data_IF_891925300823
#
_entry.id   IF_891925300823
#
_cell.length_a   1.000
_cell.length_b   1.000
_cell.length_c   1.000
_cell.angle_alpha   90.00
_cell.angle_beta   90.00
_cell.angle_gamma   90.00
#
_symmetry.space_group_name_H-M   'P 1'
#
loop_
_entity.id
_entity.type
_entity.pdbx_description
1 polymer ?
#
# COMPACT_ATOMS: atom_id res chain seq x y z
N UNK A 1 -1.88 53.76 0.02
CA UNK A 1 -0.74 53.20 0.04
C UNK A 1 -0.93 51.56 0.34
N UNK A 2 -0.68 51.01 -0.62
CA UNK A 2 -1.02 49.15 -1.18
C UNK A 2 -0.07 48.50 -0.01
N UNK A 3 0.09 47.94 0.86
CA UNK A 3 0.61 46.83 1.86
C UNK A 3 1.21 46.14 1.07
N UNK A 4 2.13 45.62 0.86
CA UNK A 4 2.83 44.23 0.47
C UNK A 4 3.34 42.96 2.08
N UNK A 5 2.48 41.66 1.84
CA UNK A 5 3.04 40.65 2.37
C UNK A 5 3.92 40.05 2.11
N UNK A 6 5.08 39.85 2.16
CA UNK A 6 6.53 39.00 1.90
C UNK A 6 6.57 37.57 2.60
N UNK A 7 6.55 36.64 1.83
CA UNK A 7 7.43 35.80 3.13
C UNK A 7 8.68 35.04 2.12
N UNK A 8 9.93 35.28 3.00
CA UNK A 8 11.14 35.00 2.70
C UNK A 8 11.34 33.69 3.05
N UNK A 9 11.92 32.74 2.15
CA UNK A 9 12.54 31.57 2.51
C UNK A 9 13.59 31.31 2.10
N UNK A 10 14.38 30.17 2.20
CA UNK A 10 15.55 29.96 1.63
C UNK A 10 15.51 29.82 0.22
N UNK A 11 16.27 29.56 -0.81
CA UNK A 11 16.13 29.43 -2.61
C UNK A 11 16.51 27.84 -2.55
N UNK A 12 15.21 26.70 -2.84
CA UNK A 12 15.25 25.32 -2.40
C UNK A 12 15.99 25.78 -4.31
N UNK A 13 17.06 24.75 -4.11
CA UNK A 13 17.96 24.01 -5.66
C UNK A 13 17.37 23.22 -6.02
N UNK A 14 17.43 22.97 -7.94
CA UNK A 14 17.24 21.36 -8.00
C UNK A 14 15.86 21.71 -9.16
N UNK A 15 15.40 20.94 -9.44
CA UNK A 15 13.93 21.31 -10.54
C UNK A 15 12.63 20.38 -9.98
N UNK A 16 11.64 21.10 -10.31
CA UNK A 16 10.26 20.12 -9.56
C UNK A 16 10.15 18.57 -10.19
N UNK A 17 9.37 17.88 -9.58
CA UNK A 17 9.23 16.51 -10.14
C UNK A 17 8.59 16.25 -11.43
N UNK A 18 7.69 17.74 -11.85
CA UNK A 18 6.93 18.03 -12.88
C UNK A 18 8.05 17.79 -13.79
N UNK A 19 9.42 19.14 -13.67
CA UNK A 19 9.85 19.25 -14.79
C UNK A 19 11.26 18.19 -15.25
N UNK A 20 11.32 17.39 -13.96
CA UNK A 20 12.14 15.99 -14.06
C UNK A 20 11.40 14.87 -14.48
N UNK A 21 10.68 14.89 -14.94
CA UNK A 21 9.70 13.74 -15.82
C UNK A 21 9.56 14.89 -16.89
N UNK A 22 9.77 15.75 -17.54
CA UNK A 22 9.72 16.62 -18.70
C UNK A 22 10.89 16.45 -19.87
N UNK A 23 12.20 15.87 -18.75
CA UNK A 23 13.01 15.85 -19.01
C UNK A 23 13.73 14.81 -19.25
N UNK A 24 13.82 13.48 -18.36
CA UNK A 24 14.17 12.86 -18.46
C UNK A 24 13.25 11.96 -18.55
N UNK A 25 13.82 10.26 -19.23
CA UNK A 25 13.07 9.47 -19.74
C UNK A 25 12.41 8.70 -18.26
N UNK A 26 11.39 7.98 -18.19
CA UNK A 26 11.17 7.40 -17.00
C UNK A 26 10.98 6.25 -16.77
N UNK A 27 11.92 5.38 -15.79
CA UNK A 27 11.80 3.89 -15.39
C UNK A 27 10.66 3.31 -14.38
N UNK A 28 10.39 2.86 -14.40
CA UNK A 28 9.49 2.29 -13.57
C UNK A 28 10.40 2.21 -11.81
N UNK A 29 11.24 1.37 -11.90
CA UNK A 29 12.46 1.67 -10.97
C UNK A 29 12.54 2.74 -9.99
N UNK A 30 12.61 3.95 -10.96
CA UNK A 30 12.97 5.46 -10.86
C UNK A 30 11.30 6.00 -9.85
N UNK A 31 10.59 5.77 -10.96
CA UNK A 31 9.05 5.95 -10.42
C UNK A 31 8.63 5.75 -8.58
N UNK A 32 9.22 4.45 -8.51
CA UNK A 32 9.05 3.58 -7.58
C UNK A 32 10.18 4.23 -6.20
N UNK A 33 11.53 4.13 -6.66
CA UNK A 33 12.39 4.52 -5.93
C UNK A 33 11.85 6.11 -5.47
N UNK A 34 11.50 7.06 -6.00
CA UNK A 34 10.78 8.60 -6.10
C UNK A 34 10.07 8.32 -5.01
N UNK A 35 8.60 7.23 -4.65
CA UNK A 35 7.68 7.30 -4.17
C UNK A 35 8.64 6.68 -2.64
N UNK A 36 9.12 5.86 -2.53
CA UNK A 36 10.33 5.33 -1.12
C UNK A 36 10.16 6.66 -0.45
N UNK A 37 11.47 7.52 -1.65
CA UNK A 37 11.64 8.88 -0.53
C UNK A 37 10.42 9.98 -0.13
N UNK A 38 9.23 10.00 -1.23
CA UNK A 38 8.24 10.35 -0.60
C UNK A 38 7.52 10.33 0.63
N UNK A 39 7.05 8.60 0.50
CA UNK A 39 7.13 8.17 1.99
C UNK A 39 7.70 8.38 3.21
N UNK A 40 8.94 8.33 3.15
CA UNK A 40 10.25 8.85 4.03
C UNK A 40 10.01 10.30 4.57
N UNK A 41 10.19 10.93 3.66
CA UNK A 41 10.05 12.79 3.85
C UNK A 41 8.37 12.91 4.41
N UNK A 42 7.29 12.28 3.93
CA UNK A 42 5.91 12.68 4.38
C UNK A 42 5.94 11.70 6.11
N UNK A 43 6.59 10.84 6.43
CA UNK A 43 7.03 10.05 7.72
C UNK A 43 7.47 11.64 8.00
N UNK A 44 8.02 12.23 7.96
CA UNK A 44 8.93 12.67 8.84
C UNK A 44 7.95 14.44 9.42
N UNK A 45 7.48 14.98 8.39
CA UNK A 45 6.59 15.70 8.62
C UNK A 45 5.41 15.25 9.60
N UNK A 46 4.74 13.91 9.24
CA UNK A 46 3.45 13.49 10.44
C UNK A 46 4.45 13.31 11.60
N UNK A 47 5.80 12.75 11.87
CA UNK A 47 5.78 13.04 13.08
C UNK A 47 6.14 14.06 13.63
N UNK A 48 6.35 14.99 13.33
CA UNK A 48 6.08 16.36 13.33
C UNK A 48 4.89 17.20 13.97
N UNK A 49 3.91 16.14 13.28
CA UNK A 49 2.14 16.60 13.76
C UNK A 49 1.84 17.62 12.36
N UNK A 50 2.72 17.93 11.28
CA UNK A 50 2.18 18.10 9.87
C UNK A 50 1.46 17.36 8.83
N UNK A 51 0.17 17.82 8.48
CA UNK A 51 0.14 17.40 7.10
C UNK A 51 -0.30 18.24 6.61
N UNK A 52 1.05 17.86 5.18
CA UNK A 52 0.70 18.72 3.75
C UNK A 52 -0.16 19.21 3.31
N UNK A 53 -1.36 18.36 3.20
CA UNK A 53 -2.29 18.44 2.31
C UNK A 53 -2.66 19.11 0.61
N UNK A 54 -1.64 19.52 0.33
CA UNK A 54 -1.06 20.03 -1.37
C UNK A 54 0.11 19.64 -2.03
N UNK A 55 0.37 17.83 -1.26
CA UNK A 55 1.83 17.31 -2.54
C UNK A 55 0.73 16.99 -3.95
N UNK A 56 1.76 17.92 -4.31
CA UNK A 56 1.61 17.95 -5.95
C UNK A 56 3.15 17.66 -6.36
N UNK A 57 3.13 17.54 -8.15
CA UNK A 57 4.10 17.23 -8.30
C UNK A 57 5.35 18.73 -8.77
N UNK A 58 4.25 20.02 -8.60
CA UNK A 58 5.12 21.24 -8.46
C UNK A 58 5.84 21.40 -7.10
N UNK A 59 5.19 20.78 -5.85
CA UNK A 59 5.68 21.38 -4.64
C UNK A 59 6.84 20.20 -4.29
N UNK A 60 7.14 19.37 -5.50
CA UNK A 60 8.33 18.38 -4.85
C UNK A 60 9.69 19.03 -5.55
N UNK A 61 10.63 18.93 -4.92
CA UNK A 61 12.20 19.57 -5.40
C UNK A 61 13.19 17.90 -5.86
N UNK A 62 13.45 18.02 -6.62
CA UNK A 62 14.43 16.57 -6.98
C UNK A 62 15.72 17.52 -6.87
N UNK A 63 16.48 17.24 -6.05
CA UNK A 63 18.10 17.58 -5.65
C UNK A 63 19.08 16.79 -6.61
N UNK A 64 20.11 16.94 -7.75
CA UNK A 64 20.89 16.29 -8.14
C UNK A 64 20.53 15.47 -9.24
N UNK A 65 19.52 15.99 -10.33
CA UNK A 65 19.32 15.46 -11.19
C UNK A 65 19.93 15.16 -12.35
N UNK A 66 21.31 15.83 -12.23
CA UNK A 66 22.20 15.72 -13.68
C UNK A 66 23.51 14.77 -13.17
N UNK A 67 23.69 14.36 -12.14
CA UNK A 67 24.88 13.39 -11.95
C UNK A 67 24.55 11.68 -12.32
N UNK A 68 25.32 11.45 -13.48
CA UNK A 68 25.53 10.31 -14.17
C UNK A 68 25.71 9.06 -13.30
N UNK A 69 26.53 9.32 -12.20
CA UNK A 69 27.11 8.53 -10.92
C UNK A 69 26.53 8.46 -9.89
N UNK A 70 25.98 7.66 -9.82
CA UNK A 70 25.39 6.68 -8.50
C UNK A 70 24.81 7.91 -7.70
N UNK A 71 24.48 8.87 -7.10
CA UNK A 71 24.66 10.03 -6.30
C UNK A 71 22.87 9.86 -5.85
N UNK A 72 22.82 9.60 -4.84
CA UNK A 72 21.51 9.58 -3.70
C UNK A 72 20.29 10.36 -4.51
N UNK A 73 19.23 10.10 -4.94
CA UNK A 73 18.76 11.41 -4.87
C UNK A 73 18.00 11.83 -3.61
N UNK A 74 17.88 13.31 -3.81
CA UNK A 74 17.22 14.23 -2.84
C UNK A 74 15.91 14.75 -2.94
N UNK A 75 15.34 14.31 -2.06
CA UNK A 75 13.93 15.19 -2.26
C UNK A 75 13.40 16.40 -1.31
N UNK A 76 13.21 17.63 -2.17
CA UNK A 76 12.69 18.63 -0.63
C UNK A 76 11.07 19.16 -1.06
N UNK A 77 10.39 19.21 -0.21
CA UNK A 77 9.10 19.60 -0.08
C UNK A 77 9.07 21.12 0.27
N UNK A 78 7.93 21.86 -0.23
CA UNK A 78 7.77 23.13 -0.67
C UNK A 78 5.87 23.33 -0.63
N UNK A 79 5.74 24.17 -0.47
CA UNK A 79 4.35 24.96 -0.30
C UNK A 79 3.21 24.31 1.15
N UNK A 80 3.41 24.77 2.25
CA UNK A 80 2.86 24.28 3.59
C UNK A 80 2.15 25.31 3.39
N UNK A 81 1.23 25.77 2.27
CA UNK A 81 0.11 26.75 2.56
C UNK A 81 -0.98 26.27 2.71
N UNK A 82 -1.63 25.20 2.32
CA UNK A 82 -2.57 24.34 3.09
C UNK A 82 -1.89 23.62 3.54
N UNK A 83 -1.01 23.07 4.81
CA UNK A 83 -0.81 22.45 5.91
C UNK A 83 -1.07 22.65 7.11
N UNK A 84 -1.57 21.61 7.64
CA UNK A 84 -2.17 21.34 8.80
C UNK A 84 -1.12 20.66 9.91
N UNK A 85 -1.66 21.88 10.99
CA UNK A 85 -0.51 21.56 12.33
C UNK A 85 -1.40 20.96 13.76
N UNK A 86 -1.14 19.82 14.19
CA UNK A 86 -1.82 19.21 15.23
C UNK A 86 -1.46 19.46 16.32
N UNK A 87 -1.50 20.71 16.94
CA UNK A 87 -0.69 21.09 18.02
C UNK A 87 -1.72 21.00 19.40
N UNK A 88 -1.51 20.14 20.23
CA UNK A 88 -2.21 19.65 21.04
C UNK A 88 -2.07 20.86 22.14
N UNK A 89 -1.36 21.89 21.98
CA UNK A 89 -0.85 22.97 23.27
C UNK A 89 -1.30 24.35 22.59
N UNK A 90 -2.18 24.34 21.35
CA UNK A 90 -2.67 25.38 21.20
C UNK A 90 -3.76 25.86 21.53
N UNK A 91 -4.15 26.63 22.72
CA UNK A 91 -5.25 26.66 23.08
C UNK A 91 -6.37 27.60 22.10
N UNK A 92 -7.26 26.65 22.04
CA UNK A 92 -8.39 26.95 20.80
C UNK A 92 -8.45 28.63 20.84
N UNK A 93 -7.69 29.15 20.30
CA UNK A 93 -7.94 30.81 19.84
C UNK A 93 -8.99 30.67 19.43
N UNK A 94 -10.27 31.33 19.58
CA UNK A 94 -11.76 31.64 19.00
C UNK A 94 -11.26 32.40 17.43
N UNK A 95 -9.98 31.70 17.15
CA UNK A 95 -10.28 32.49 15.74
C UNK A 95 -10.81 31.77 14.78
N UNK A 96 -11.82 31.52 14.64
CA UNK A 96 -12.99 31.01 13.53
C UNK A 96 -12.36 31.81 12.04
N UNK A 97 -11.38 32.48 12.03
CA UNK A 97 -11.38 33.30 10.74
C UNK A 97 -10.81 31.94 10.04
N UNK A 98 -12.02 30.83 9.56
CA UNK A 98 -12.03 30.07 8.44
C UNK A 98 -12.60 31.43 7.30
N UNK A 99 -11.94 30.60 6.19
CA UNK A 99 -12.80 31.47 5.37
C UNK A 99 -14.64 31.57 5.13
N UNK A 100 -14.74 32.68 5.01
CA UNK A 100 -16.68 32.96 5.07
C UNK A 100 -17.32 31.73 4.28
N UNK A 101 -16.53 31.27 3.35
CA UNK A 101 -17.04 30.37 2.37
C UNK A 101 -17.11 28.95 2.98
N UNK A 102 -16.87 28.40 3.90
CA UNK A 102 -17.10 27.26 4.41
C UNK A 102 -16.34 26.17 3.40
N UNK A 103 -16.07 26.19 1.77
CA UNK A 103 -15.61 25.35 1.09
C UNK A 103 -14.47 24.87 1.78
N UNK A 104 -14.03 23.36 1.79
CA UNK A 104 -12.64 23.29 1.45
C UNK A 104 -11.80 23.25 0.60
N UNK A 105 -10.50 23.60 0.83
CA UNK A 105 -9.61 24.70 0.09
C UNK A 105 -8.89 22.98 -0.90
N UNK A 106 -9.70 23.16 -2.26
CA UNK A 106 -9.13 21.67 -2.98
C UNK A 106 -7.70 21.93 -3.09
N UNK A 107 -7.17 20.75 -3.46
CA UNK A 107 -6.19 20.72 -3.79
C UNK A 107 -5.93 20.82 -5.59
N UNK A 108 -5.95 21.32 -6.25
CA UNK A 108 -6.14 21.22 -8.16
C UNK A 108 -5.32 20.22 -8.48
N UNK A 109 -4.40 19.43 -7.80
CA UNK A 109 -3.90 18.19 -8.46
C UNK A 109 -4.69 16.57 -8.28
N UNK A 110 -5.41 16.19 -6.83
CA UNK A 110 -6.35 15.77 -6.86
C UNK A 110 -7.41 15.79 -6.07
N UNK A 111 -8.46 15.76 -6.17
CA UNK A 111 -9.85 15.91 -5.02
C UNK A 111 -9.75 14.42 -3.89
N UNK A 112 -9.27 14.59 -2.99
CA UNK A 112 -9.00 13.37 -2.14
C UNK A 112 -10.84 13.04 -1.63
N UNK A 113 -11.50 11.80 -1.57
CA UNK A 113 -12.28 10.89 -1.42
C UNK A 113 -12.70 11.86 0.44
N UNK A 114 -11.45 12.04 1.10
CA UNK A 114 -11.86 12.49 2.98
C UNK A 114 -12.76 13.92 2.99
N UNK A 115 -12.65 14.47 1.44
CA UNK A 115 -13.51 15.82 1.29
C UNK A 115 -15.06 16.04 1.05
N UNK A 116 -14.87 14.17 0.42
CA UNK A 116 -16.24 13.96 0.10
C UNK A 116 -17.35 13.69 1.55
N UNK A 117 -17.25 15.00 2.50
CA UNK A 117 -18.38 14.37 3.12
C UNK A 117 -19.62 14.43 2.16
N UNK A 118 -20.86 13.48 2.45
CA UNK A 118 -21.82 13.31 2.46
C UNK A 118 -22.87 13.99 2.68
N UNK A 119 -22.90 15.44 3.00
CA UNK A 119 -23.92 16.68 3.11
C UNK A 119 -24.90 15.98 3.74
N UNK A 120 -25.06 15.26 5.01
CA UNK A 120 -26.42 14.28 5.51
C UNK A 120 -27.22 15.83 5.66
N UNK A 121 -28.48 15.23 5.07
CA UNK A 121 -29.61 16.72 5.27
C UNK A 121 -29.86 16.77 6.77
N UNK A 122 -29.34 16.73 7.72
CA UNK A 122 -28.95 17.47 9.03
C UNK A 122 -29.07 18.60 8.90
N UNK A 123 -29.80 19.71 9.29
CA UNK A 123 -28.88 21.30 9.48
C UNK A 123 -28.20 21.65 10.86
N UNK A 124 -27.01 20.91 11.22
CA UNK A 124 -26.41 20.62 11.72
C UNK A 124 -24.65 21.18 11.78
N UNK A 125 -25.04 22.86 11.40
CA UNK A 125 -23.56 23.22 10.95
C UNK A 125 -22.37 22.78 11.89
N UNK A 126 -22.66 23.01 12.99
CA UNK A 126 -21.71 22.39 14.07
C UNK A 126 -20.79 21.27 13.68
N UNK A 127 -21.57 20.09 13.69
CA UNK A 127 -21.40 19.30 13.56
C UNK A 127 -20.85 18.77 11.70
N UNK A 128 -21.18 18.78 10.77
CA UNK A 128 -20.31 19.24 9.74
C UNK A 128 -19.07 19.86 9.57
N UNK A 129 -18.56 21.37 10.39
CA UNK A 129 -17.82 21.68 10.74
C UNK A 129 -16.71 20.85 11.89
N UNK A 130 -16.87 20.46 12.04
CA UNK A 130 -16.74 19.13 13.14
C UNK A 130 -15.98 17.90 12.45
N UNK A 131 -16.72 17.59 11.15
CA UNK A 131 -16.35 16.25 10.51
C UNK A 131 -15.38 16.97 9.59
N UNK A 132 -15.40 18.11 9.17
CA UNK A 132 -14.59 18.76 7.99
C UNK A 132 -12.92 19.00 8.46
N UNK A 133 -12.98 19.08 10.04
CA UNK A 133 -11.73 19.68 10.93
C UNK A 133 -11.57 18.51 11.03
N UNK A 134 -11.84 17.33 11.52
CA UNK A 134 -11.28 15.99 11.51
C UNK A 134 -10.86 15.29 10.29
N UNK A 135 -11.34 15.57 9.35
CA UNK A 135 -10.90 15.05 7.85
C UNK A 135 -9.89 15.68 7.69
N UNK A 136 -9.75 17.00 7.99
CA UNK A 136 -8.26 18.15 7.65
C UNK A 136 -7.08 17.38 8.58
N UNK A 137 -7.68 16.81 9.46
CA UNK A 137 -5.88 16.30 10.71
C UNK A 137 -5.51 14.80 10.45
N UNK A 138 -6.41 14.35 9.07
CA UNK A 138 -6.02 12.85 8.91
C UNK A 138 -4.22 12.96 7.61
N UNK A 139 -3.73 12.21 8.29
CA UNK A 139 -2.46 11.61 7.33
C UNK A 139 -3.03 10.66 6.64
N UNK A 140 -4.44 10.30 6.53
CA UNK A 140 -4.54 9.57 5.05
C UNK A 140 -4.57 10.44 3.71
N UNK A 141 -4.59 11.80 4.34
CA UNK A 141 -4.78 12.50 2.94
C UNK A 141 -3.49 12.69 2.30
N UNK A 142 -2.38 13.14 3.16
CA UNK A 142 -1.18 12.41 2.31
C UNK A 142 -0.75 11.26 1.60
N UNK A 143 -1.13 10.57 2.08
CA UNK A 143 -0.73 9.10 1.74
C UNK A 143 -2.07 9.00 0.49
N UNK A 144 -2.87 9.58 0.40
CA UNK A 144 -3.89 9.27 -0.91
C UNK A 144 -3.51 10.18 -1.95
N UNK A 145 -2.41 11.37 -1.58
CA UNK A 145 -2.09 11.81 -2.85
C UNK A 145 -0.88 11.09 -3.10
N UNK A 146 -0.01 10.48 -2.19
CA UNK A 146 1.54 9.95 -2.55
C UNK A 146 0.71 8.84 -3.76
N UNK A 147 -0.37 8.24 -3.51
CA UNK A 147 -1.06 7.50 -4.42
C UNK A 147 -1.55 8.28 -5.80
N UNK A 148 -1.85 9.32 -5.42
CA UNK A 148 -2.05 9.85 -6.87
C UNK A 148 -0.60 10.71 -7.48
N UNK A 149 0.34 10.63 -7.14
CA UNK A 149 1.67 10.64 -7.55
C UNK A 149 2.01 9.63 -8.18
N UNK A 150 2.14 8.83 -7.90
CA UNK A 150 2.34 7.04 -8.12
C UNK A 150 1.40 6.92 -9.44
N UNK A 151 0.61 7.44 -9.21
CA UNK A 151 -0.58 7.49 -11.00
C UNK A 151 -0.13 8.15 -11.99
N UNK A 152 0.01 9.58 -11.48
CA UNK A 152 0.63 10.52 -12.27
C UNK A 152 1.79 10.23 -12.95
N UNK A 153 3.09 9.83 -12.40
CA UNK A 153 4.70 9.50 -12.59
C UNK A 153 4.55 8.08 -13.54
N UNK A 154 3.25 7.22 -13.36
CA UNK A 154 3.01 6.20 -14.38
C UNK A 154 2.48 6.17 -15.58
N UNK A 155 1.41 7.07 -15.76
CA UNK A 155 0.96 7.55 -16.48
C UNK A 155 0.83 9.18 -17.29
N UNK A 156 1.22 9.95 -16.85
CA UNK A 156 1.63 11.63 -16.81
C UNK A 156 0.47 12.18 -16.74
N UNK A 157 -1.00 11.56 -16.25
CA UNK A 157 -1.88 11.96 -15.93
C UNK A 157 -2.47 12.66 -14.85
N UNK A 158 -2.89 13.74 -14.69
CA UNK A 158 -3.77 14.31 -13.46
C UNK A 158 -4.51 13.34 -12.93
N UNK A 159 -4.65 12.23 -11.81
CA UNK A 159 -5.97 12.08 -11.21
C UNK A 159 -6.79 13.41 -11.00
N UNK A 160 -7.59 13.89 -11.65
CA UNK A 160 -8.37 15.56 -10.95
C UNK A 160 -9.16 15.12 -9.88
N UNK A 161 -10.33 14.37 -10.16
CA UNK A 161 -11.08 13.52 -9.85
C UNK A 161 -11.23 11.98 -9.01
N UNK A 162 -11.34 11.93 -7.91
CA UNK A 162 -11.56 10.10 -7.48
C UNK A 162 -12.33 9.43 -8.78
N UNK A 163 -13.10 10.22 -8.88
CA UNK A 163 -14.12 9.35 -9.87
C UNK A 163 -14.32 9.78 -11.25
N UNK A 164 -14.95 9.35 -12.59
CA UNK A 164 -15.55 9.65 -13.45
C UNK A 164 -16.64 9.76 -13.61
N UNK A 165 -17.44 10.07 -14.75
CA UNK A 165 -19.23 10.10 -14.44
C UNK A 165 -19.31 8.90 -14.43
N UNK A 166 -18.64 7.60 -14.97
CA UNK A 166 -19.44 5.95 -14.77
C UNK A 166 -18.93 5.72 -13.88
N UNK A 167 -18.61 6.79 -12.64
CA UNK A 167 -18.16 6.15 -11.49
C UNK A 167 -16.72 5.34 -11.18
N UNK A 168 -15.77 5.13 -12.24
CA UNK A 168 -14.66 4.53 -12.52
C UNK A 168 -13.46 5.50 -11.81
N UNK A 169 -12.71 4.74 -10.88
CA UNK A 169 -11.53 5.26 -10.15
C UNK A 169 -10.73 5.89 -11.42
N UNK A 170 -9.71 6.36 -11.27
CA UNK A 170 -8.57 7.27 -12.40
C UNK A 170 -7.77 5.93 -12.90
N UNK A 171 -7.93 5.10 -12.29
CA UNK A 171 -6.46 3.44 -12.36
C UNK A 171 -7.74 2.35 -13.75
N UNK A 172 -9.21 2.83 -13.14
CA UNK A 172 -10.12 1.98 -14.23
C UNK A 172 -10.17 2.02 -15.41
N UNK A 173 -9.81 3.36 -16.16
CA UNK A 173 -9.96 3.74 -17.01
C UNK A 173 -9.83 3.10 -17.92
N UNK A 174 -9.96 2.51 -19.63
CA UNK A 174 -9.26 1.85 -20.42
C UNK A 174 -7.87 2.20 -20.64
N UNK A 175 -7.67 3.72 -20.62
CA UNK A 175 -6.61 4.43 -21.46
C UNK A 175 -6.01 4.26 -20.41
N UNK A 176 -6.26 4.73 -18.94
CA UNK A 176 -5.15 4.63 -18.00
C UNK A 176 -4.91 3.09 -17.74
N UNK A 177 -5.54 1.75 -17.92
CA UNK A 177 -5.08 0.36 -17.73
C UNK A 177 -3.57 0.49 -19.33
N UNK A 178 -4.32 0.75 -20.28
CA UNK A 178 -3.25 0.74 -21.39
C UNK A 178 -1.76 1.09 -21.19
N UNK A 179 -1.92 2.30 -20.05
CA UNK A 179 -0.58 3.00 -19.61
C UNK A 179 0.21 2.40 -18.78
N UNK A 180 -0.73 1.51 -17.82
CA UNK A 180 -0.47 0.91 -16.82
C UNK A 180 0.63 -0.01 -17.47
N UNK A 181 -0.17 -1.36 -18.07
CA UNK A 181 0.51 -1.56 -18.69
C UNK A 181 1.53 -2.08 -19.76
N UNK A 182 1.43 -0.77 -20.60
CA UNK A 182 2.52 -0.61 -21.01
C UNK A 182 3.46 -0.49 -20.25
N UNK A 183 3.91 0.60 -19.33
CA UNK A 183 4.68 0.57 -18.04
C UNK A 183 5.41 -0.41 -17.66
N UNK A 184 4.42 -1.42 -17.46
CA UNK A 184 4.95 -2.53 -16.68
C UNK A 184 5.42 -3.61 -17.66
N UNK A 185 5.11 -3.73 -19.00
CA UNK A 185 5.62 -4.52 -19.92
C UNK A 185 7.25 -4.06 -19.84
N UNK A 186 7.29 -3.11 -19.77
CA UNK A 186 8.92 -2.54 -19.90
C UNK A 186 9.86 -3.49 -18.98
N UNK A 187 9.44 -4.01 -17.84
CA UNK A 187 10.23 -4.21 -16.76
C UNK A 187 9.94 -5.60 -17.06
N UNK A 188 8.83 -6.29 -17.19
CA UNK A 188 8.59 -7.70 -16.89
C UNK A 188 7.44 -8.15 -18.03
N UNK A 189 7.96 -9.26 -18.75
CA UNK A 189 7.30 -10.09 -19.47
C UNK A 189 5.43 -10.30 -19.50
N UNK A 190 4.68 -9.50 -19.68
CA UNK A 190 2.93 -9.89 -19.80
C UNK A 190 2.34 -11.17 -19.21
N UNK A 191 3.49 -12.05 -19.75
CA UNK A 191 2.99 -13.54 -19.98
C UNK A 191 3.94 -13.84 -18.22
N UNK A 192 4.40 -13.15 -17.71
CA UNK A 192 4.82 -13.74 -16.69
C UNK A 192 4.11 -13.51 -15.11
N UNK A 193 4.15 -14.08 -14.51
CA UNK A 193 3.81 -14.66 -12.62
C UNK A 193 4.16 -12.80 -12.36
N UNK A 194 5.38 -12.73 -12.64
CA UNK A 194 5.67 -11.33 -11.86
C UNK A 194 5.59 -10.38 -12.43
N UNK A 195 4.66 -10.14 -13.76
CA UNK A 195 3.90 -9.09 -14.35
C UNK A 195 2.20 -9.11 -13.73
N UNK A 196 1.81 -10.29 -13.39
CA UNK A 196 0.69 -10.29 -12.80
C UNK A 196 0.97 -9.43 -11.38
N UNK A 197 1.90 -10.35 -11.01
CA UNK A 197 2.39 -9.64 -9.68
C UNK A 197 2.42 -8.82 -9.16
N UNK A 198 2.75 -7.71 -9.70
CA UNK A 198 3.13 -6.23 -10.34
C UNK A 198 2.05 -5.55 -10.26
N UNK A 199 1.29 -5.52 -11.80
CA UNK A 199 -0.20 -5.05 -11.50
C UNK A 199 -1.02 -5.43 -10.51
N UNK A 200 -1.21 -6.19 -10.13
CA UNK A 200 -2.01 -6.88 -8.61
C UNK A 200 -1.42 -5.37 -7.98
N UNK A 201 -0.09 -5.56 -7.45
CA UNK A 201 -0.01 -4.86 -6.12
C UNK A 201 -0.28 -3.12 -6.41
N UNK A 202 0.28 -2.86 -8.17
CA UNK A 202 -0.61 -1.31 -8.56
C UNK A 202 -1.84 -1.34 -8.32
N UNK A 203 -2.56 -2.33 -8.38
CA UNK A 203 -3.77 -2.24 -8.24
C UNK A 203 -4.33 -1.65 -7.41
N UNK A 204 -4.23 -2.73 -6.38
CA UNK A 204 -4.27 -2.66 -4.82
C UNK A 204 -3.77 -1.23 -3.88
N UNK A 205 -3.24 -0.61 -4.43
CA UNK A 205 -2.08 0.65 -3.97
C UNK A 205 -3.46 1.55 -4.89
N UNK A 206 -3.92 1.47 -5.57
CA UNK A 206 -4.79 2.33 -6.54
C UNK A 206 -6.32 2.24 -6.00
N UNK A 207 -6.58 1.13 -5.49
CA UNK A 207 -8.16 0.68 -5.13
C UNK A 207 -8.31 1.29 -3.62
N UNK A 208 -7.24 1.57 -3.34
CA UNK A 208 -6.88 1.93 -1.69
C UNK A 208 -6.71 3.10 -1.50
N UNK A 209 -5.94 4.09 -2.49
CA UNK A 209 -5.97 5.59 -2.13
C UNK A 209 -7.08 6.37 -3.16
N UNK A 210 -7.66 5.87 -4.18
CA UNK A 210 -8.98 6.06 -4.76
C UNK A 210 -10.07 5.62 -4.72
N UNK A 211 -10.30 5.02 -3.41
CA UNK A 211 -11.36 4.05 -2.75
C UNK A 211 -11.71 5.46 -1.57
N UNK A 212 -12.75 4.77 -0.83
CA UNK A 212 -13.73 5.47 0.15
C UNK A 212 -12.76 5.49 1.33
N UNK A 213 -12.56 6.81 2.09
CA UNK A 213 -11.50 7.17 3.33
C UNK A 213 -12.09 5.93 4.64
N UNK A 214 -13.13 4.86 4.34
CA UNK A 214 -12.08 3.85 5.71
C UNK A 214 -11.67 2.89 5.04
N UNK A 215 -11.62 2.61 3.24
CA UNK A 215 -10.49 1.77 2.67
C UNK A 215 -9.23 1.91 2.74
N UNK A 216 -8.88 3.29 2.88
CA UNK A 216 -7.38 4.04 2.72
C UNK A 216 -6.53 3.54 3.82
N UNK A 217 -5.32 3.05 2.83
CA UNK A 217 -4.37 3.00 3.82
C UNK A 217 -3.40 3.97 4.87
N UNK A 218 -2.81 4.06 5.77
CA UNK A 218 -1.93 4.46 6.68
C UNK A 218 -0.57 4.37 5.88
N UNK A 219 0.26 5.18 5.77
CA UNK A 219 1.70 5.67 5.29
C UNK A 219 2.30 4.13 5.43
N UNK A 220 2.62 3.73 6.90
CA UNK A 220 3.05 2.36 6.51
C UNK A 220 2.86 1.25 5.95
N UNK A 221 1.45 1.05 5.50
CA UNK A 221 0.60 0.18 4.53
C UNK A 221 0.70 0.22 3.23
N UNK A 222 1.20 1.62 2.96
CA UNK A 222 1.67 2.00 1.73
C UNK A 222 2.87 1.68 1.37
N UNK A 223 3.80 1.89 2.39
CA UNK A 223 5.28 1.57 2.38
C UNK A 223 5.51 0.12 2.12
N UNK A 224 5.09 -0.86 2.90
CA UNK A 224 4.72 -2.25 2.82
C UNK A 224 4.93 -2.81 1.34
N UNK A 225 3.86 -1.90 0.64
CA UNK A 225 3.19 -2.28 -0.65
C UNK A 225 4.45 -2.04 -2.00
N UNK A 226 5.43 -0.86 -1.53
CA UNK A 226 6.09 -0.19 -2.75
C UNK A 226 6.88 -1.30 -1.80
N UNK A 227 7.50 -1.92 -1.29
CA UNK A 227 8.48 -2.36 -0.69
C UNK A 227 8.48 -3.87 -1.32
N UNK A 228 7.32 -4.34 -1.45
CA UNK A 228 6.89 -5.62 -1.89
C UNK A 228 7.37 -5.54 -3.87
N UNK A 229 6.87 -4.58 -4.54
CA UNK A 229 6.97 -4.16 -5.50
C UNK A 229 8.95 -3.77 -6.08
N UNK A 230 9.28 -3.56 -4.78
CA UNK A 230 10.67 -2.57 -4.86
C UNK A 230 11.45 -4.32 -5.14
N UNK A 231 11.02 -5.17 -4.57
CA UNK A 231 11.83 -6.94 -4.05
C UNK A 231 11.28 -7.23 -5.76
N UNK A 232 10.14 -7.58 -6.16
CA UNK A 232 9.66 -7.83 -7.59
C UNK A 232 10.76 -7.45 -8.38
N UNK A 233 10.51 -5.93 -8.72
CA UNK A 233 11.55 -5.39 -9.53
C UNK A 233 13.18 -5.98 -9.40
N UNK A 234 13.83 -5.93 -8.17
CA UNK A 234 15.08 -6.61 -7.59
C UNK A 234 15.11 -8.08 -8.13
N UNK A 235 14.30 -8.66 -8.07
CA UNK A 235 14.27 -10.18 -8.23
C UNK A 235 13.97 -10.55 -9.97
N UNK A 236 13.69 -9.79 -10.98
CA UNK A 236 14.08 -9.73 -11.90
C UNK A 236 15.25 -9.52 -12.73
N UNK A 237 16.08 -8.44 -12.18
CA UNK A 237 17.28 -8.18 -12.01
C UNK A 237 18.28 -9.58 -11.85
N UNK A 238 18.11 -10.32 -10.72
CA UNK A 238 18.55 -11.20 -10.81
C UNK A 238 18.75 -12.65 -11.32
N UNK A 239 17.66 -12.44 -12.00
CA UNK A 239 17.48 -13.82 -12.61
C UNK A 239 18.42 -14.25 -13.79
N UNK A 240 19.32 -13.41 -14.36
CA UNK A 240 19.91 -13.83 -15.45
C UNK A 240 21.26 -14.71 -14.95
N UNK A 241 21.25 -15.09 -13.65
CA UNK A 241 22.49 -15.79 -12.89
C UNK A 241 21.98 -16.96 -12.03
N UNK A 242 20.75 -17.27 -11.93
CA UNK A 242 20.68 -18.17 -10.69
C UNK A 242 20.47 -20.08 -11.33
N UNK A 243 21.39 -20.50 -12.00
CA UNK A 243 21.53 -22.10 -11.83
C UNK A 243 22.16 -22.81 -10.53
N UNK A 244 21.87 -22.14 -9.58
CA UNK A 244 22.10 -23.32 -8.17
C UNK A 244 21.72 -23.82 -7.23
N UNK A 245 21.29 -24.81 -7.32
CA UNK A 245 20.19 -25.42 -6.08
C UNK A 245 21.30 -25.61 -4.57
N UNK A 246 20.84 -24.96 -3.54
CA UNK A 246 21.31 -25.03 -2.47
C UNK A 246 20.93 -26.23 -1.38
N UNK A 247 21.48 -26.76 -0.69
CA UNK A 247 21.50 -27.76 0.09
C UNK A 247 20.51 -28.01 0.81
N UNK A 248 19.97 -28.93 1.79
CA UNK A 248 19.53 -28.78 2.41
C UNK A 248 18.91 -28.93 4.03
N UNK A 249 19.65 -28.42 4.82
CA UNK A 249 19.91 -28.09 6.49
C UNK A 249 18.43 -28.63 7.14
N UNK A 250 18.36 -29.16 7.91
CA UNK A 250 17.34 -29.85 8.73
C UNK A 250 17.12 -28.29 9.75
N UNK A 251 15.51 -27.93 10.03
CA UNK A 251 14.92 -27.10 10.32
C UNK A 251 15.40 -27.09 11.78
N UNK A 252 15.69 -25.57 12.26
CA UNK A 252 15.98 -26.19 13.94
C UNK A 252 14.71 -25.61 14.84
N UNK A 253 13.33 -26.73 14.81
CA UNK A 253 11.79 -26.30 15.52
C UNK A 253 12.24 -25.53 16.86
N UNK A 254 13.18 -25.37 17.48
CA UNK A 254 13.17 -24.54 18.89
C UNK A 254 13.70 -23.03 18.60
N UNK A 255 14.04 -22.66 17.16
CA UNK A 255 13.85 -20.95 16.97
C UNK A 255 12.75 -20.12 17.14
N UNK A 256 13.01 -19.57 18.04
CA UNK A 256 11.18 -18.36 18.24
C UNK A 256 10.68 -17.54 17.27
N UNK A 257 11.24 -17.88 15.93
CA UNK A 257 10.67 -17.09 14.96
C UNK A 257 9.82 -18.31 14.51
N UNK A 258 10.00 -19.38 14.29
CA UNK A 258 9.13 -20.51 13.66
C UNK A 258 8.08 -20.80 14.86
N UNK A 259 8.20 -20.34 16.17
CA UNK A 259 7.13 -20.33 17.28
C UNK A 259 5.97 -19.73 17.11
N UNK A 260 6.42 -18.43 16.54
CA UNK A 260 5.41 -17.12 16.26
C UNK A 260 4.55 -17.59 14.68
N UNK A 261 5.67 -18.29 14.07
CA UNK A 261 5.06 -18.11 12.73
C UNK A 261 4.10 -19.46 12.73
N UNK A 262 4.37 -20.38 13.38
CA UNK A 262 3.38 -21.16 13.97
C UNK A 262 1.69 -20.63 14.63
N UNK A 263 2.34 -19.94 15.87
CA UNK A 263 1.24 -19.06 16.39
C UNK A 263 0.42 -18.32 15.11
N UNK A 264 1.29 -17.60 14.56
CA UNK A 264 0.27 -16.84 13.07
C UNK A 264 -0.55 -17.25 12.50
N UNK A 265 -0.12 -18.64 12.03
CA UNK A 265 -1.14 -19.64 10.86
C UNK A 265 -2.02 -20.19 11.77
N UNK A 266 -1.68 -20.61 13.36
CA UNK A 266 -2.66 -20.82 13.82
C UNK A 266 -3.87 -19.93 14.26
N UNK A 267 -3.63 -19.06 14.81
CA UNK A 267 -4.23 -17.43 14.73
C UNK A 267 -5.42 -17.33 13.37
N UNK A 268 -4.65 -16.86 12.03
CA UNK A 268 -5.35 -17.14 10.86
C UNK A 268 -6.43 -17.96 10.78
N UNK A 269 -5.71 -19.68 11.15
CA UNK A 269 -6.60 -20.71 11.41
C UNK A 269 -7.97 -20.50 11.76
N UNK A 270 -7.74 -19.79 13.28
CA UNK A 270 -8.98 -19.47 14.04
C UNK A 270 -9.41 -18.30 13.84
N UNK A 271 -9.19 -17.23 13.42
CA UNK A 271 -10.29 -16.00 12.74
C UNK A 271 -10.82 -16.19 11.61
N UNK A 272 -10.30 -17.59 11.21
CA UNK A 272 -11.01 -17.95 9.78
C UNK A 272 -12.27 -18.74 9.90
N UNK A 273 -12.36 -19.19 10.91
CA UNK A 273 -13.41 -20.15 11.49
C UNK A 273 -14.21 -18.87 11.74
N UNK A 274 -14.24 -18.28 12.97
CA UNK A 274 -14.59 -17.15 13.63
C UNK A 274 -15.41 -16.33 12.65
N UNK A 275 -14.56 -15.97 11.49
CA UNK A 275 -15.26 -15.38 10.46
C UNK A 275 -15.84 -15.77 9.23
N UNK A 276 -16.28 -17.14 9.57
CA UNK A 276 -16.41 -18.14 8.53
C UNK A 276 -17.75 -18.48 9.69
N UNK A 277 -17.94 -18.28 10.59
CA UNK A 277 -19.14 -19.19 11.86
C UNK A 277 -20.52 -18.89 11.54
N UNK A 278 -20.97 -18.18 10.65
CA UNK A 278 -22.15 -17.90 9.31
C UNK A 278 -22.43 -19.14 8.85
N UNK A 279 -21.42 -19.86 8.56
CA UNK A 279 -21.61 -21.08 7.44
C UNK A 279 -21.61 -22.56 8.25
N UNK A 280 -22.23 -23.22 8.86
CA UNK A 280 -22.47 -24.28 9.51
C UNK A 280 -21.42 -25.32 9.13
N UNK A 281 -20.50 -25.54 8.11
CA UNK A 281 -19.92 -26.39 7.25
C UNK A 281 -18.92 -26.39 7.21
N UNK A 282 -18.22 -25.08 7.71
CA UNK A 282 -16.87 -24.78 7.63
C UNK A 282 -15.52 -24.31 8.84
N UNK A 283 -14.69 -25.76 8.81
CA UNK A 283 -13.67 -26.01 9.69
C UNK A 283 -12.36 -26.75 9.06
N UNK A 284 -11.46 -26.98 10.11
CA UNK A 284 -10.60 -27.25 9.58
C UNK A 284 -10.02 -28.73 10.41
N UNK A 285 -9.65 -29.71 9.46
CA UNK A 285 -9.14 -30.94 9.76
C UNK A 285 -8.51 -31.21 11.32
N UNK A 286 -9.25 -31.33 12.39
CA UNK A 286 -8.58 -31.13 13.88
C UNK A 286 -7.50 -32.45 13.71
N UNK A 287 -7.48 -33.46 12.98
CA UNK A 287 -6.58 -34.94 13.25
C UNK A 287 -5.86 -35.30 12.36
N UNK A 288 -5.51 -34.68 11.33
CA UNK A 288 -4.87 -35.98 10.31
C UNK A 288 -3.61 -34.90 9.36
N UNK A 289 -3.47 -33.46 9.73
CA UNK A 289 -2.27 -33.16 8.92
C UNK A 289 -1.66 -32.32 9.17
N UNK A 290 -1.62 -31.62 10.33
CA UNK A 290 -0.68 -30.43 10.56
C UNK A 290 1.09 -30.57 10.76
N UNK A 291 1.27 -31.19 9.36
CA UNK A 291 2.38 -31.67 8.84
C UNK A 291 3.50 -30.60 8.89
N UNK A 292 4.51 -30.00 9.61
CA UNK A 292 5.71 -29.35 8.88
C UNK A 292 6.71 -30.09 8.40
N UNK A 293 7.40 -29.35 7.60
CA UNK A 293 8.48 -30.35 6.69
C UNK A 293 9.31 -29.16 5.91
N UNK A 294 10.22 -29.10 5.71
CA UNK A 294 10.70 -27.71 5.15
C UNK A 294 12.22 -28.04 5.11
N UNK A 295 13.27 -26.85 5.00
CA UNK A 295 14.79 -26.50 5.13
C UNK A 295 14.63 -24.98 5.74
N UNK A 296 16.03 -24.75 5.82
CA UNK A 296 16.41 -23.17 6.31
C UNK A 296 15.47 -22.36 5.68
N UNK A 297 14.93 -22.73 5.12
CA UNK A 297 14.86 -21.55 4.14
C UNK A 297 13.37 -21.58 3.61
N UNK A 298 12.80 -22.86 3.37
CA UNK A 298 11.69 -23.08 3.17
C UNK A 298 10.63 -23.80 4.28
N UNK A 299 9.84 -23.32 5.08
CA UNK A 299 8.71 -24.07 6.01
C UNK A 299 7.66 -24.61 5.09
N UNK A 300 7.18 -25.65 5.45
CA UNK A 300 5.43 -25.62 4.76
C UNK A 300 5.36 -26.68 5.65
N UNK A 301 3.43 -25.90 5.62
CA UNK A 301 2.83 -26.20 6.55
C UNK A 301 1.78 -27.00 6.29
N UNK A 302 1.00 -28.23 5.86
CA UNK A 302 -0.07 -28.79 4.87
C UNK A 302 -1.02 -28.52 6.58
N UNK A 303 -2.27 -28.67 5.98
CA UNK A 303 -3.59 -28.86 6.32
C UNK A 303 -4.67 -28.95 5.69
N UNK A 304 -5.94 -29.14 6.08
CA UNK A 304 -6.72 -29.88 5.32
C UNK A 304 -8.35 -28.33 5.70
N UNK A 305 -8.95 -27.93 4.85
CA UNK A 305 -9.73 -27.08 5.00
C UNK A 305 -11.16 -27.69 4.69
N UNK A 306 -11.93 -27.83 5.89
CA UNK A 306 -13.24 -28.61 5.34
C UNK A 306 -14.53 -27.05 4.79
N UNK A 307 -14.95 -27.75 3.67
CA UNK A 307 -16.31 -26.44 3.46
C UNK A 307 -17.08 -27.48 3.08
N UNK A 308 -17.89 -27.61 3.50
CA UNK A 308 -18.91 -28.83 2.78
C UNK A 308 -18.64 -30.04 3.54
N UNK A 309 -19.15 -30.92 2.46
CA UNK A 309 -18.47 -32.23 2.15
C UNK A 309 -17.26 -32.59 1.34
N UNK A 310 -16.63 -30.84 1.29
CA UNK A 310 -15.20 -31.02 0.38
C UNK A 310 -13.98 -30.67 1.44
N UNK A 311 -12.99 -31.22 1.23
CA UNK A 311 -11.71 -31.61 1.80
C UNK A 311 -10.99 -30.81 0.93
N UNK A 312 -10.38 -29.45 1.49
CA UNK A 312 -8.84 -28.51 0.25
C UNK A 312 -7.95 -29.01 0.75
N UNK A 313 -6.87 -29.28 0.40
CA UNK A 313 -5.52 -29.59 0.81
C UNK A 313 -5.14 -28.27 0.72
N UNK A 314 -5.15 -27.47 1.91
CA UNK A 314 -3.92 -26.50 2.33
C UNK A 314 -2.81 -26.73 2.60
N UNK A 315 -1.92 -25.37 2.15
CA UNK A 315 -0.48 -25.48 2.11
C UNK A 315 0.22 -24.52 2.29
N UNK A 316 0.60 -23.65 3.71
CA UNK A 316 1.21 -22.73 4.23
C UNK A 316 2.79 -23.18 4.00
N UNK A 317 3.33 -22.29 3.04
CA UNK A 317 5.07 -22.10 2.74
C UNK A 317 5.49 -20.96 3.03
N UNK A 318 6.26 -21.13 3.98
CA UNK A 318 6.54 -19.76 4.64
C UNK A 318 8.12 -19.43 4.58
N UNK A 319 8.72 -18.80 3.37
CA UNK A 319 10.06 -18.58 2.72
C UNK A 319 10.54 -17.35 3.48
N UNK A 320 11.62 -18.04 4.28
CA UNK A 320 12.73 -17.22 4.85
C UNK A 320 13.84 -16.25 3.93
N UNK A 321 13.50 -15.34 4.00
CA UNK A 321 15.24 -14.63 2.78
C UNK A 321 16.78 -14.18 3.96
N UNK A 322 17.49 -15.45 3.55
CA UNK A 322 18.74 -14.92 4.76
C UNK A 322 19.14 -13.59 4.90
N UNK A 323 19.15 -12.49 4.07
CA UNK A 323 19.41 -11.33 3.62
C UNK A 323 19.34 -10.22 4.18
N UNK A 324 17.79 -10.60 4.88
CA UNK A 324 17.23 -9.14 5.43
C UNK A 324 16.24 -9.67 6.30
N UNK A 325 15.89 -10.95 7.08
CA UNK A 325 15.21 -10.82 8.31
C UNK A 325 14.05 -11.28 8.06
N UNK A 326 13.62 -11.42 6.82
CA UNK A 326 12.24 -11.50 5.87
C UNK A 326 11.61 -13.08 5.73
N UNK A 327 10.38 -12.75 6.23
CA UNK A 327 9.34 -14.06 6.08
C UNK A 327 8.53 -13.74 4.78
N UNK A 328 7.69 -14.75 3.65
CA UNK A 328 7.55 -14.49 2.89
C UNK A 328 6.41 -16.12 3.28
N UNK A 329 5.12 -15.80 3.57
CA UNK A 329 4.31 -16.62 3.73
C UNK A 329 3.10 -16.89 2.25
N UNK A 330 3.09 -18.26 1.71
CA UNK A 330 2.52 -18.47 0.61
C UNK A 330 1.50 -19.20 1.00
N UNK A 331 0.22 -19.40 0.84
CA UNK A 331 -0.71 -20.66 1.09
C UNK A 331 -1.03 -20.78 -0.55
N UNK A 332 -1.24 -22.03 -0.76
CA UNK A 332 -1.44 -23.05 -1.68
C UNK A 332 -2.42 -23.52 -1.52
N UNK A 333 -3.68 -23.44 -1.92
CA UNK A 333 -5.25 -24.43 -1.87
C UNK A 333 -5.01 -24.75 -2.93
N UNK A 334 -4.23 -26.52 -2.73
CA UNK A 334 -4.70 -27.36 -4.28
C UNK A 334 -6.43 -27.78 -4.27
N UNK A 335 -6.66 -26.87 -5.50
CA UNK A 335 -8.05 -27.27 -6.51
C UNK A 335 -7.29 -28.28 -7.50
N UNK A 336 -8.34 -28.17 -8.45
CA UNK A 336 -8.09 -28.89 -9.85
C UNK A 336 -7.16 -28.08 -11.01
N UNK A 337 -6.81 -26.10 -10.37
CA UNK A 337 -6.45 -25.63 -10.54
C UNK A 337 -5.26 -24.61 -9.63
N UNK A 338 -5.14 -25.32 -8.58
CA UNK A 338 -3.75 -24.39 -8.04
C UNK A 338 -3.74 -23.23 -7.95
N UNK A 339 -4.66 -22.68 -6.98
CA UNK A 339 -4.42 -20.89 -6.41
C UNK A 339 -3.28 -21.14 -5.60
N UNK A 340 -2.45 -20.33 -5.94
CA UNK A 340 -1.43 -19.41 -4.98
C UNK A 340 -1.94 -17.94 -3.53
N UNK A 341 -2.16 -17.81 -3.14
CA UNK A 341 -2.08 -16.69 -2.43
C UNK A 341 -0.62 -16.38 -1.51
N UNK A 342 -0.32 -14.91 -2.11
CA UNK A 342 0.86 -14.75 -1.75
C UNK A 342 0.83 -13.50 -0.67
N UNK A 343 0.78 -13.99 0.94
CA UNK A 343 0.09 -13.13 1.57
C UNK A 343 1.69 -12.27 1.87
N UNK A 344 1.40 -10.69 1.72
CA UNK A 344 2.52 -9.89 2.53
C UNK A 344 3.00 -9.92 3.64
N UNK A 345 4.19 -10.81 3.88
CA UNK A 345 5.35 -10.76 5.05
C UNK A 345 5.95 -9.47 4.86
N UNK A 346 5.20 -8.48 5.61
CA UNK A 346 7.15 -7.20 5.42
C UNK A 346 7.85 -7.91 6.31
N UNK A 347 8.69 -6.43 6.48
CA UNK A 347 9.90 -6.81 7.91
C UNK A 347 9.41 -6.91 8.77
N UNK A 348 9.56 -7.97 9.97
CA UNK A 348 8.88 -8.30 11.28
C UNK A 348 9.96 -7.87 12.45
N UNK A 349 10.05 -7.19 12.47
CA UNK A 349 10.57 -6.02 13.84
C UNK A 349 9.91 -6.96 14.59
N UNK A 350 10.25 -7.30 16.33
CA UNK A 350 9.88 -8.09 17.35
C UNK A 350 8.51 -7.31 18.12
N UNK A 351 8.85 -5.83 17.93
CA UNK A 351 7.37 -5.21 18.64
C UNK A 351 6.35 -4.38 17.35
N UNK A 352 6.31 -4.95 16.41
CA UNK A 352 5.44 -4.32 15.12
C UNK A 352 4.41 -5.51 14.52
N UNK A 353 4.07 -6.75 15.46
CA UNK A 353 3.35 -7.71 15.09
C UNK A 353 1.95 -7.87 15.36
N UNK A 354 1.55 -7.34 16.54
CA UNK A 354 -0.03 -6.63 16.30
C UNK A 354 -0.71 -6.43 15.49
N UNK A 355 -0.02 -5.20 14.94
CA UNK A 355 -1.45 -4.75 13.87
C UNK A 355 -1.44 -5.24 12.70
N UNK A 356 0.31 -5.62 11.43
CA UNK A 356 0.07 -6.30 10.92
C UNK A 356 -0.56 -7.59 10.70
N UNK A 357 -0.74 -8.29 11.30
CA UNK A 357 -1.13 -9.55 11.87
C UNK A 357 -2.66 -10.13 11.45
N UNK A 358 -3.55 -8.41 11.59
CA UNK A 358 -4.91 -8.05 11.54
C UNK A 358 -4.66 -8.30 10.00
N UNK A 359 -4.38 -7.33 9.06
CA UNK A 359 -4.14 -6.77 7.86
C UNK A 359 -3.90 -8.10 6.67
N UNK A 360 -2.69 -9.06 6.78
CA UNK A 360 -2.94 -10.08 6.84
C UNK A 360 -4.21 -11.09 7.05
N UNK A 361 -4.78 -11.22 8.05
CA UNK A 361 -5.38 -12.25 8.39
C UNK A 361 -6.90 -11.63 7.47
N UNK A 362 -6.76 -10.33 7.47
CA UNK A 362 -8.00 -10.26 6.56
C UNK A 362 -8.12 -10.27 4.81
N UNK A 363 -6.97 -10.29 4.51
CA UNK A 363 -6.04 -10.40 3.26
C UNK A 363 -6.63 -11.68 2.86
N UNK A 364 -6.19 -12.74 4.17
CA UNK A 364 -6.09 -14.09 3.60
C UNK A 364 -7.65 -13.92 3.73
N UNK A 365 -8.89 -13.97 4.63
CA UNK A 365 -10.17 -14.29 4.62
C UNK A 365 -10.78 -13.53 3.77
N UNK A 366 -10.81 -12.65 2.96
CA UNK A 366 -11.27 -12.12 2.00
C UNK A 366 -10.11 -13.19 0.58
N UNK A 367 -9.34 -13.32 0.38
CA UNK A 367 -9.04 -13.90 -0.38
C UNK A 367 -9.37 -15.65 -0.70
N UNK A 368 -9.61 -16.28 0.32
CA UNK A 368 -10.35 -17.14 0.74
C UNK A 368 -12.07 -17.41 0.43
N UNK A 369 -12.57 -16.42 1.12
CA UNK A 369 -13.87 -16.18 0.34
C UNK A 369 -14.23 -15.86 -0.65
N UNK A 370 -13.47 -15.26 -1.39
CA UNK A 370 -13.16 -14.82 -3.29
C UNK A 370 -13.32 -16.13 -3.88
N UNK A 371 -12.37 -16.97 -3.36
CA UNK A 371 -12.23 -18.35 -3.79
C UNK A 371 -13.47 -19.32 -3.58
N UNK A 372 -13.65 -19.47 -2.35
CA UNK A 372 -15.18 -19.90 -2.20
C UNK A 372 -16.21 -19.62 -2.97
N UNK A 373 -16.50 -18.19 -3.39
CA UNK A 373 -17.60 -17.56 -3.64
C UNK A 373 -17.35 -18.34 -5.58
N UNK A 374 -16.61 -17.71 -6.06
CA UNK A 374 -15.87 -18.39 -7.53
C UNK A 374 -16.18 -20.37 -7.50
N UNK A 375 -16.31 -20.42 -6.27
CA UNK A 375 -15.86 -22.43 -6.74
C UNK A 375 -17.91 -22.41 -6.08
N UNK A 376 -18.53 -21.90 -5.49
CA UNK A 376 -19.84 -22.32 -6.01
C UNK A 376 -21.32 -22.01 -6.83
N UNK A 377 -20.60 -20.98 -7.27
CA UNK A 377 -21.43 -20.91 -8.77
C UNK A 377 -21.32 -21.82 -9.99
N UNK A 378 -20.10 -22.52 -9.85
CA UNK A 378 -19.94 -23.95 -10.47
C UNK A 378 -19.94 -25.47 -9.98
#
# INVERSE_FOLDING_TARGET
>A
MTTKLLILTETVQGITLAEYFAKKERTFSDIIHIILLLIDLVKEIHNKNIVHRNLTPKNIFIHNSNSLDGVKLHLTLIDFDLAHINEKHIKKTNSNIWSRDNKPMKNGFYEVPQFEVELLNNNDIDYEIQQVDSARQSTLIDTTLICALLFWMITLKEPKNSRDLNGKAPHETDQSIKFIEYTLEKVANRNSGKFHSLRRHLTLIFDRGFGKSQQQWPINQLEGQILLICELITSMKHQDDSSKILPTIPIPFSEPLFIRLASFINRIKHSFVHCCAYFDSICWSSNENNRWSGNNQIINNYDILIIGERRLPIKFQIIRYENIDMLKLNVEIKNDDMTIIELPCGYWKEDDIENQYATITNIFILEVIHFYNTFIEE
#
